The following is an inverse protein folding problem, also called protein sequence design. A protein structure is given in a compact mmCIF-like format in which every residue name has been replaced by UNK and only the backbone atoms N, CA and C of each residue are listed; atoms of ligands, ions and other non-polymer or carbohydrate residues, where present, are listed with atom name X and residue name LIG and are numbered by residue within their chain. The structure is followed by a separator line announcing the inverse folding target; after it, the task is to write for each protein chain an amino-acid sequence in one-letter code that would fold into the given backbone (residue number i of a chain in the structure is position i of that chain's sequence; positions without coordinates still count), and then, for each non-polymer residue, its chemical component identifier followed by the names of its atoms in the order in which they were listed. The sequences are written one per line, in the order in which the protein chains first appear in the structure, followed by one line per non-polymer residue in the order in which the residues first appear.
data_IF_525794938523
#
_entry.id   IF_525794938523
#
_cell.length_a   1.000
_cell.length_b   1.000
_cell.length_c   1.000
_cell.angle_alpha   90.00
_cell.angle_beta   90.00
_cell.angle_gamma   90.00
#
_symmetry.space_group_name_H-M   'P 1'
#
loop_
_entity.id
_entity.type
_entity.pdbx_description
1 polymer ?
#
# COMPACT_ATOMS: atom_id res chain seq x y z
N UNK A 1 31.22 15.21 -2.71
CA UNK A 1 29.66 14.46 -2.92
C UNK A 1 28.68 15.54 -4.09
N UNK A 2 28.28 14.78 -4.84
CA UNK A 2 27.48 15.19 -5.28
C UNK A 2 26.67 14.32 -6.26
N UNK A 3 25.74 14.72 -6.22
CA UNK A 3 24.13 13.70 -7.06
C UNK A 3 24.24 12.71 -8.67
N UNK A 4 24.45 11.66 -8.24
CA UNK A 4 24.46 10.81 -9.67
C UNK A 4 23.21 10.75 -9.73
N UNK A 5 22.62 10.23 -9.41
CA UNK A 5 20.81 9.59 -9.84
C UNK A 5 19.88 9.40 -8.55
N UNK A 6 18.50 9.53 -8.66
CA UNK A 6 17.83 9.27 -7.45
C UNK A 6 17.42 8.07 -7.60
N UNK A 7 16.78 7.11 -7.33
CA UNK A 7 15.86 6.17 -6.89
C UNK A 7 14.89 6.02 -5.99
N UNK A 8 13.68 5.46 -6.35
CA UNK A 8 12.65 5.03 -5.54
C UNK A 8 12.96 4.13 -4.48
N UNK A 9 12.26 4.17 -3.56
CA UNK A 9 12.74 3.17 -2.44
C UNK A 9 11.20 2.36 -2.52
N UNK A 10 11.12 1.25 -1.99
CA UNK A 10 10.18 0.30 -1.29
C UNK A 10 8.72 1.41 -0.88
N UNK A 11 9.13 2.28 0.22
CA UNK A 11 8.67 2.91 1.01
C UNK A 11 7.91 4.35 0.21
N UNK A 12 6.79 5.13 0.06
CA UNK A 12 6.66 6.22 -0.36
C UNK A 12 7.84 7.77 -0.24
N UNK A 13 7.90 7.12 1.21
CA UNK A 13 8.70 8.33 2.07
C UNK A 13 9.93 7.94 2.24
N UNK A 14 10.80 7.23 1.47
CA UNK A 14 12.22 7.33 1.15
C UNK A 14 12.33 7.69 -0.22
N UNK A 15 13.51 8.29 -0.64
CA UNK A 15 14.06 7.84 -1.70
C UNK A 15 15.77 8.14 -1.32
N UNK A 16 16.36 6.96 -2.23
CA UNK A 16 17.43 6.73 -2.45
C UNK A 16 18.07 8.26 -3.39
N UNK A 17 19.37 8.40 -2.81
CA UNK A 17 19.95 9.66 -3.22
C UNK A 17 21.20 9.15 -3.57
N UNK A 18 22.09 8.07 -4.90
CA UNK A 18 22.96 8.03 -5.16
C UNK A 18 24.24 9.14 -5.31
N UNK A 19 25.48 9.24 -4.68
CA UNK A 19 26.37 10.05 -4.68
C UNK A 19 27.75 9.43 -5.34
N UNK A 20 28.54 10.01 -5.88
CA UNK A 20 29.99 10.20 -6.27
C UNK A 20 31.07 9.57 -4.59
N UNK A 21 30.20 9.87 -4.04
CA UNK A 21 31.15 9.36 -2.71
C UNK A 21 31.39 8.23 -1.65
N UNK A 22 31.95 7.49 -1.76
CA UNK A 22 31.59 6.13 -0.91
C UNK A 22 32.10 5.98 0.09
N UNK A 23 31.44 5.80 1.28
CA UNK A 23 31.58 5.49 2.49
C UNK A 23 32.55 3.94 2.69
N UNK A 24 33.15 4.05 3.45
CA UNK A 24 34.00 2.99 4.06
C UNK A 24 33.13 1.42 4.15
N UNK A 25 33.40 0.32 3.85
CA UNK A 25 32.51 -0.90 4.03
C UNK A 25 32.58 -0.66 5.64
N UNK A 26 31.10 -1.42 5.99
CA UNK A 26 30.36 -1.57 6.95
C UNK A 26 29.76 -0.45 8.23
N UNK A 27 30.45 0.83 7.05
CA UNK A 27 30.17 2.13 7.86
C UNK A 27 28.89 3.06 7.31
N UNK A 28 27.75 2.60 8.41
CA UNK A 28 26.31 3.14 8.08
C UNK A 28 26.00 4.58 9.20
N UNK A 29 25.33 5.65 8.99
CA UNK A 29 25.25 6.51 9.67
C UNK A 29 23.71 6.96 9.60
N UNK A 30 22.53 6.90 10.75
CA UNK A 30 21.30 7.65 10.38
C UNK A 30 21.66 8.94 11.45
N UNK A 31 21.49 9.64 10.42
CA UNK A 31 20.93 11.61 11.05
C UNK A 31 19.88 11.67 11.04
N UNK A 32 19.43 12.08 11.92
CA UNK A 32 18.05 13.01 12.59
C UNK A 32 18.65 14.36 12.89
N UNK A 33 17.81 15.42 12.42
CA UNK A 33 17.44 16.74 13.17
C UNK A 33 18.15 17.38 14.30
N UNK A 34 18.18 16.19 15.67
CA UNK A 34 18.49 16.52 16.80
C UNK A 34 19.93 15.95 17.45
N UNK A 35 20.48 14.65 15.85
CA UNK A 35 21.54 13.87 16.28
C UNK A 35 22.15 13.86 15.09
N UNK A 36 22.97 14.95 14.94
CA UNK A 36 23.51 15.27 13.54
C UNK A 36 25.00 15.67 13.69
N UNK A 37 25.39 15.15 15.11
CA UNK A 37 26.98 15.57 15.21
C UNK A 37 27.51 14.32 14.75
N UNK A 38 28.67 14.80 13.96
CA UNK A 38 29.92 14.62 12.96
C UNK A 38 29.28 14.16 11.69
N UNK A 39 28.31 14.66 11.34
CA UNK A 39 27.78 14.66 10.14
C UNK A 39 28.28 15.89 9.20
N UNK A 40 28.82 16.05 7.95
CA UNK A 40 28.98 16.90 7.00
C UNK A 40 28.25 17.79 6.91
N UNK A 41 28.83 19.07 5.77
CA UNK A 41 28.04 20.18 5.68
C UNK A 41 26.76 19.91 4.89
N UNK A 42 27.03 19.37 4.03
CA UNK A 42 26.07 19.12 3.13
C UNK A 42 25.33 17.86 3.73
N UNK A 43 25.41 17.14 4.64
CA UNK A 43 24.35 16.19 4.87
C UNK A 43 23.64 17.44 6.53
N UNK A 44 24.12 17.81 6.83
CA UNK A 44 23.14 19.13 8.34
C UNK A 44 21.99 19.82 6.75
N UNK A 45 23.18 20.20 5.40
CA UNK A 45 22.29 21.32 4.86
C UNK A 45 20.99 19.87 4.10
N UNK A 46 21.00 19.49 3.93
CA UNK A 46 20.18 18.19 3.39
C UNK A 46 19.30 17.89 4.65
N UNK A 47 19.83 17.92 5.94
CA UNK A 47 18.70 17.22 7.32
C UNK A 47 17.52 18.77 7.72
N UNK A 48 17.99 19.69 6.95
CA UNK A 48 17.70 20.99 7.28
C UNK A 48 16.39 21.57 5.84
N UNK A 49 16.36 20.96 5.25
CA UNK A 49 15.05 20.96 3.84
C UNK A 49 14.20 20.37 5.18
N UNK A 50 13.11 21.44 4.69
CA UNK A 50 11.90 21.27 5.08
C UNK A 50 11.37 20.17 4.71
N UNK A 51 10.63 19.46 5.37
CA UNK A 51 9.98 18.04 5.41
C UNK A 51 11.16 17.02 5.25
N UNK A 52 12.10 17.56 5.57
CA UNK A 52 13.07 15.71 5.71
C UNK A 52 12.75 15.68 7.09
N UNK A 53 13.02 14.33 7.17
CA UNK A 53 12.26 13.51 8.62
C UNK A 53 13.98 12.66 9.30
N UNK A 54 14.66 11.85 8.48
CA UNK A 54 16.32 11.13 8.40
C UNK A 54 16.48 11.00 7.60
N UNK A 55 18.14 11.02 7.40
CA UNK A 55 19.13 10.62 6.22
C UNK A 55 19.70 9.06 6.97
N UNK A 56 19.33 8.01 6.04
CA UNK A 56 20.30 7.13 6.68
C UNK A 56 21.40 6.89 4.82
N UNK A 57 23.03 7.25 5.65
CA UNK A 57 23.97 7.03 4.42
C UNK A 57 24.61 5.69 4.84
N UNK A 58 25.20 4.80 4.02
CA UNK A 58 25.77 3.78 3.49
C UNK A 58 26.33 4.04 2.48
N UNK A 59 27.81 3.44 2.00
CA UNK A 59 28.56 3.01 0.96
C UNK A 59 28.15 4.41 -0.01
N UNK A 60 27.88 4.18 -1.14
CA UNK A 60 27.60 5.03 -2.30
C UNK A 60 26.04 5.91 -2.36
N UNK A 61 24.98 6.02 -1.38
CA UNK A 61 24.32 6.79 -0.94
C UNK A 61 23.73 7.05 0.18
N UNK A 62 22.56 7.91 -0.30
CA UNK A 62 21.95 8.78 1.06
C UNK A 62 20.33 7.98 1.14
N UNK A 63 20.17 7.39 1.47
CA UNK A 63 18.19 7.31 1.92
C UNK A 63 17.94 8.70 2.42
N UNK A 64 16.85 9.20 1.64
CA UNK A 64 16.60 10.58 2.58
C UNK A 64 14.81 9.95 2.92
N UNK A 65 14.81 10.18 3.95
CA UNK A 65 13.39 9.95 4.32
C UNK A 65 12.57 11.05 4.24
N UNK A 66 11.64 11.32 3.90
CA UNK A 66 10.32 12.67 4.18
C UNK A 66 9.69 12.49 5.32
N UNK A 67 9.02 13.40 5.67
CA UNK A 67 8.03 13.53 6.60
C UNK A 67 6.63 12.67 5.86
N UNK A 68 5.63 12.62 6.37
CA UNK A 68 4.42 11.84 4.98
C UNK A 68 3.88 12.61 4.15
N UNK A 69 3.88 14.52 4.85
CA UNK A 69 3.09 14.75 4.37
C UNK A 69 3.89 15.90 3.27
N UNK A 70 5.21 16.17 3.58
CA UNK A 70 6.16 16.53 2.99
C UNK A 70 6.32 16.68 1.61
N UNK A 71 6.21 17.75 0.26
CA UNK A 71 6.53 17.95 -0.78
C UNK A 71 7.79 17.21 -1.39
N UNK A 72 7.78 16.22 -2.25
CA UNK A 72 9.03 15.67 -2.46
C UNK A 72 9.38 16.87 -3.90
N UNK A 73 9.02 17.17 -4.56
CA UNK A 73 9.18 18.11 -5.48
C UNK A 73 9.68 19.44 -4.74
N UNK A 74 9.71 19.58 -3.42
CA UNK A 74 10.84 21.17 -3.07
C UNK A 74 11.57 20.33 -2.27
N UNK A 75 11.51 19.12 -2.05
CA UNK A 75 12.53 17.92 -1.10
C UNK A 75 13.50 18.01 -2.30
N UNK A 76 13.18 17.26 -3.48
CA UNK A 76 14.19 16.83 -4.72
C UNK A 76 15.04 18.29 -4.82
N UNK A 77 13.94 19.02 -5.43
CA UNK A 77 14.91 20.43 -5.93
C UNK A 77 15.59 20.93 -5.00
N UNK A 78 15.66 21.24 -3.82
CA UNK A 78 16.60 21.78 -3.06
C UNK A 78 17.64 20.98 -2.36
N UNK A 79 17.66 19.48 -2.93
CA UNK A 79 17.99 18.34 -2.81
C UNK A 79 19.17 18.37 -3.50
N UNK A 80 19.08 18.59 -4.66
CA UNK A 80 19.62 18.44 -6.07
C UNK A 80 20.51 19.51 -6.05
N UNK A 81 19.98 21.06 -5.72
CA UNK A 81 20.55 22.24 -5.59
C UNK A 81 22.19 22.06 -4.41
N UNK A 82 21.69 21.62 -3.22
CA UNK A 82 22.92 20.93 -2.26
C UNK A 82 23.87 20.37 -3.05
N UNK A 83 23.32 19.32 -3.78
CA UNK A 83 24.09 18.06 -4.38
C UNK A 83 25.13 18.55 -5.62
N UNK A 84 24.48 19.78 -6.67
CA UNK A 84 25.30 19.89 -7.61
C UNK A 84 26.57 20.82 -7.89
N UNK A 85 27.10 20.93 -6.34
CA UNK A 85 27.67 21.78 -6.35
C UNK A 85 27.95 23.41 -7.37
N UNK A 86 29.09 24.18 -7.00
CA UNK A 86 29.24 25.44 -7.90
C UNK A 86 29.92 25.56 -9.16
N UNK A 87 29.07 23.71 -9.90
CA UNK A 87 29.48 24.24 -11.29
C UNK A 87 28.89 23.91 -12.05
N UNK A 88 27.84 24.94 -12.86
CA UNK A 88 26.79 25.06 -13.94
C UNK A 88 26.02 24.55 -14.61
N UNK A 89 25.21 26.24 -14.40
CA UNK A 89 23.96 25.71 -15.13
C UNK A 89 23.62 24.45 -16.27
N UNK A 90 22.59 23.80 -15.87
CA UNK A 90 21.90 22.91 -17.05
C UNK A 90 21.35 21.58 -16.34
N UNK A 91 20.51 21.52 -16.02
CA UNK A 91 18.92 21.74 -16.72
C UNK A 91 18.00 22.10 -15.64
N UNK A 92 17.00 23.29 -15.88
CA UNK A 92 16.26 23.71 -15.09
C UNK A 92 15.15 23.30 -15.96
N UNK A 93 14.84 21.96 -16.66
CA UNK A 93 13.27 22.03 -17.45
C UNK A 93 12.34 21.58 -16.65
N UNK A 94 11.85 22.85 -16.27
CA UNK A 94 10.63 23.16 -16.09
C UNK A 94 9.60 22.12 -15.11
N UNK A 95 9.74 23.28 -13.85
CA UNK A 95 8.75 22.72 -13.30
C UNK A 95 8.12 24.03 -12.75
N UNK A 96 7.01 24.40 -12.95
CA UNK A 96 5.65 25.06 -12.90
C UNK A 96 5.29 24.97 -11.47
N UNK A 97 5.21 26.16 -10.80
CA UNK A 97 4.46 26.41 -9.34
C UNK A 97 3.12 25.58 -9.10
N UNK A 98 2.57 25.26 -8.02
CA UNK A 98 1.56 25.14 -7.21
C UNK A 98 0.39 24.05 -7.43
N UNK A 99 -0.11 23.28 -6.98
CA UNK A 99 -0.28 22.78 -5.48
C UNK A 99 -0.96 21.39 -5.37
N UNK A 100 0.11 20.35 -4.90
CA UNK A 100 -0.72 19.26 -4.05
C UNK A 100 -0.18 19.03 -2.72
N UNK A 101 -0.28 19.44 -1.60
CA UNK A 101 0.72 19.20 -0.46
C UNK A 101 -0.01 17.71 -0.04
N UNK A 102 -0.63 17.03 -0.85
CA UNK A 102 -1.46 15.81 -0.58
C UNK A 102 -0.56 15.12 -1.39
N UNK A 103 0.68 14.58 -0.60
CA UNK A 103 1.39 13.22 -1.30
C UNK A 103 0.50 12.02 -1.34
N UNK A 104 0.85 11.08 -2.03
CA UNK A 104 0.00 9.61 -2.26
C UNK A 104 0.61 8.59 -1.34
N UNK A 105 -0.42 9.64 -0.12
CA UNK A 105 -0.35 9.06 1.54
C UNK A 105 -0.79 7.74 1.54
N UNK A 106 -0.23 6.54 2.19
CA UNK A 106 -0.28 5.47 2.63
C UNK A 106 -1.32 5.31 4.05
N UNK A 107 -2.55 5.29 3.75
CA UNK A 107 -3.39 5.55 5.20
C UNK A 107 -3.22 3.61 6.13
N UNK A 108 -2.09 3.91 7.20
CA UNK A 108 -2.42 2.91 7.95
C UNK A 108 -3.74 2.98 8.42
N UNK A 109 -4.71 1.54 8.63
CA UNK A 109 -5.62 1.56 9.06
C UNK A 109 -6.05 0.48 10.19
N UNK A 110 -6.43 1.25 11.52
CA UNK A 110 -6.20 0.33 12.43
C UNK A 110 -7.64 0.25 13.27
N UNK A 111 -8.36 -0.91 13.38
CA UNK A 111 -9.52 -1.67 13.85
C UNK A 111 -9.40 -1.90 15.37
N UNK A 112 -10.11 -1.33 15.77
CA UNK A 112 -10.30 -1.20 17.92
C UNK A 112 -11.40 -2.14 17.88
N UNK A 113 -10.73 -3.47 18.91
CA UNK A 113 -11.72 -4.83 19.13
C UNK A 113 -11.83 -5.01 20.69
N UNK A 114 -12.87 -5.52 20.75
CA UNK A 114 -12.98 -6.10 22.11
C UNK A 114 -13.68 -7.46 21.89
N UNK A 115 -13.50 -8.46 22.35
CA UNK A 115 -13.33 -9.92 22.17
C UNK A 115 -13.63 -10.44 21.17
N UNK A 116 -13.08 -9.64 20.03
CA UNK A 116 -13.34 -10.41 18.62
C UNK A 116 -14.76 -9.00 17.86
N UNK A 117 -15.14 -8.22 18.17
CA UNK A 117 -15.78 -7.62 17.96
C UNK A 117 -15.93 -6.28 17.99
N UNK A 118 -15.27 -5.81 16.77
CA UNK A 118 -14.95 -4.33 16.16
C UNK A 118 -15.62 -3.54 16.70
N UNK A 119 -15.03 -2.80 17.22
CA UNK A 119 -15.66 -0.88 18.01
C UNK A 119 -15.37 -0.03 16.99
N UNK A 120 -14.35 0.89 16.81
CA UNK A 120 -13.80 1.76 16.20
C UNK A 120 -12.37 1.58 14.83
N UNK A 121 -13.10 2.08 13.58
CA UNK A 121 -11.62 2.39 13.01
C UNK A 121 -11.10 3.73 13.03
N UNK A 122 -9.46 3.34 12.84
CA UNK A 122 -8.79 4.70 13.07
C UNK A 122 -8.09 4.44 11.74
N UNK A 123 -8.08 5.69 10.72
CA UNK A 123 -7.39 5.72 9.60
C UNK A 123 -6.33 7.01 9.63
N UNK A 124 -4.96 6.41 9.79
CA UNK A 124 -3.86 7.17 9.73
C UNK A 124 -2.99 7.72 8.50
N UNK A 125 -2.90 9.01 7.97
CA UNK A 125 -2.69 9.25 6.88
C UNK A 125 -1.38 10.79 7.14
N UNK A 126 0.09 10.58 7.65
CA UNK A 126 0.65 11.05 7.93
C UNK A 126 0.05 11.84 9.39
N UNK A 127 0.34 13.00 9.34
CA UNK A 127 -0.43 13.81 10.74
C UNK A 127 -2.22 13.86 10.75
N UNK A 128 -2.83 13.10 9.67
CA UNK A 128 -4.36 13.62 9.98
C UNK A 128 -4.57 11.86 10.41
N UNK A 129 -5.51 11.69 11.11
CA UNK A 129 -6.54 10.85 11.79
C UNK A 129 -7.80 11.09 11.72
N UNK A 130 -8.27 9.98 10.72
CA UNK A 130 -9.46 9.82 10.57
C UNK A 130 -10.11 9.02 11.73
N UNK A 131 -11.44 9.02 12.34
CA UNK A 131 -12.08 7.62 13.44
C UNK A 131 -13.43 7.69 13.28
N UNK A 132 -13.77 6.26 12.42
CA UNK A 132 -15.40 6.34 12.36
C UNK A 132 -15.70 4.80 13.70
N UNK A 133 -16.72 5.32 13.96
CA UNK A 133 -17.35 4.10 15.26
C UNK A 133 -18.24 3.43 14.27
N UNK A 134 -18.14 2.24 14.23
CA UNK A 134 -19.44 0.59 14.04
C UNK A 134 -20.55 1.57 14.39
N UNK A 135 -21.87 0.82 13.44
CA UNK A 135 -23.45 1.28 13.98
C UNK A 135 -23.16 0.47 15.39
N UNK A 136 -24.83 0.80 15.63
CA UNK A 136 -25.19 0.72 17.00
C UNK A 136 -24.94 -0.60 17.81
N UNK A 137 -25.52 -1.76 16.95
CA UNK A 137 -25.61 -3.18 16.94
C UNK A 137 -24.30 -3.79 17.62
N UNK A 138 -22.94 -2.64 17.26
CA UNK A 138 -21.51 -3.68 17.26
C UNK A 138 -21.52 -2.95 19.09
N UNK A 139 -21.82 -1.32 19.33
CA UNK A 139 -21.89 -0.94 20.67
C UNK A 139 -22.64 -1.99 21.68
N UNK A 140 -24.18 -2.01 21.06
CA UNK A 140 -24.79 -2.67 22.07
C UNK A 140 -24.18 -4.24 22.47
N UNK A 141 -23.49 -4.77 21.67
CA UNK A 141 -22.96 -6.35 21.72
C UNK A 141 -21.60 -6.37 22.51
N UNK A 142 -21.05 -5.20 22.39
CA UNK A 142 -19.78 -4.70 23.16
C UNK A 142 -20.12 -4.49 24.77
N UNK A 143 -21.48 -3.88 24.89
CA UNK A 143 -21.60 -3.69 26.11
C UNK A 143 -22.27 -4.78 26.99
N UNK A 144 -22.83 -5.94 26.20
CA UNK A 144 -23.40 -7.25 26.46
C UNK A 144 -22.14 -8.17 26.82
N UNK A 145 -21.18 -8.06 25.85
CA UNK A 145 -19.90 -8.57 25.86
C UNK A 145 -18.95 -8.13 27.34
N UNK A 146 -19.13 -6.70 27.62
CA UNK A 146 -18.26 -6.12 28.88
C UNK A 146 -18.32 -6.52 30.19
N UNK A 147 -17.19 -7.02 30.23
CA UNK A 147 -16.14 -7.60 32.04
C UNK A 147 -15.78 -6.40 32.84
N UNK A 148 -15.33 -6.30 33.65
CA UNK A 148 -14.76 -5.67 34.51
C UNK A 148 -13.42 -5.08 34.04
N UNK A 149 -12.66 -6.17 32.75
CA UNK A 149 -11.47 -6.04 32.46
C UNK A 149 -11.26 -5.20 31.07
N UNK A 150 -12.85 -4.51 30.95
CA UNK A 150 -12.72 -3.93 29.44
C UNK A 150 -11.88 -2.95 28.99
N UNK A 151 -11.45 -2.29 29.88
CA UNK A 151 -10.57 -0.82 29.30
C UNK A 151 -9.18 -1.99 28.48
N UNK A 152 -8.74 -2.55 29.94
CA UNK A 152 -7.29 -3.60 29.68
C UNK A 152 -7.25 -4.36 28.12
N UNK A 153 -8.74 -5.37 27.56
CA UNK A 153 -8.75 -5.91 27.19
C UNK A 153 -8.88 -5.57 25.35
N UNK A 154 -9.08 -4.27 25.00
CA UNK A 154 -9.39 -3.61 24.01
C UNK A 154 -7.93 -3.75 22.81
N UNK A 155 -8.39 -4.17 21.83
CA UNK A 155 -6.64 -4.85 21.02
C UNK A 155 -7.45 -3.60 20.05
N UNK A 156 -5.43 -2.77 19.62
CA UNK A 156 -5.89 -2.31 18.34
C UNK A 156 -5.41 -3.15 17.23
N UNK A 157 -5.87 -3.37 16.51
CA UNK A 157 -4.84 -4.16 15.59
C UNK A 157 -4.82 -3.60 14.23
N UNK A 158 -3.87 -4.38 13.28
CA UNK A 158 -3.53 -3.24 12.25
C UNK A 158 -4.06 -4.01 10.95
N UNK A 159 -4.89 -3.73 10.19
CA UNK A 159 -6.34 -3.68 9.16
C UNK A 159 -5.35 -3.87 8.00
N UNK A 160 -4.52 -3.42 7.76
CA UNK A 160 -3.86 -3.08 6.08
C UNK A 160 -3.47 -1.76 5.73
N UNK A 161 -3.15 -1.49 4.36
CA UNK A 161 -2.73 -0.31 4.13
C UNK A 161 -3.69 -0.04 3.02
N UNK A 162 -4.34 1.38 3.04
CA UNK A 162 -5.28 1.71 2.18
C UNK A 162 -4.90 3.12 1.47
N UNK A 163 -5.13 3.21 0.19
CA UNK A 163 -4.98 4.62 -0.49
C UNK A 163 -5.69 5.57 -1.03
N UNK A 164 -6.19 6.62 -0.89
CA UNK A 164 -7.46 7.66 -0.91
C UNK A 164 -7.96 8.60 0.14
N UNK A 165 -8.71 8.98 -0.06
CA UNK A 165 -8.96 10.20 1.33
C UNK A 165 -9.58 8.90 2.17
N UNK A 166 -9.25 9.96 3.71
CA UNK A 166 -9.38 8.93 4.69
C UNK A 166 -10.51 8.74 5.42
N UNK A 167 -11.76 9.66 5.17
CA UNK A 167 -12.59 9.47 5.04
C UNK A 167 -13.71 8.26 4.50
N UNK A 168 -13.38 8.65 3.09
CA UNK A 168 -13.82 7.48 2.30
C UNK A 168 -13.07 5.97 2.80
N UNK A 169 -11.90 6.13 3.03
CA UNK A 169 -11.27 4.96 3.53
C UNK A 169 -12.11 3.94 5.04
N UNK A 170 -12.31 5.00 5.92
CA UNK A 170 -12.77 4.66 7.37
C UNK A 170 -14.49 3.99 6.90
N UNK A 171 -15.05 4.95 5.83
CA UNK A 171 -16.61 4.46 5.44
C UNK A 171 -16.28 3.06 4.55
N UNK A 172 -15.71 2.87 3.57
CA UNK A 172 -15.48 1.40 2.95
C UNK A 172 -15.34 0.66 4.11
N UNK A 173 -14.26 0.90 4.99
CA UNK A 173 -13.76 -0.60 5.59
C UNK A 173 -15.26 -0.64 7.06
N UNK A 174 -15.68 0.34 7.28
CA UNK A 174 -16.90 0.32 8.53
C UNK A 174 -18.18 -0.68 7.31
N UNK A 175 -18.52 -0.32 6.26
CA UNK A 175 -19.59 -1.48 5.18
C UNK A 175 -18.91 -2.63 5.22
N UNK A 176 -17.71 -2.56 4.82
CA UNK A 176 -16.82 -3.56 5.29
C UNK A 176 -16.97 -4.95 6.70
N UNK A 177 -16.64 -4.17 7.55
CA UNK A 177 -16.59 -5.00 8.38
C UNK A 177 -18.08 -5.26 8.69
N UNK A 178 -18.80 -4.10 8.73
CA UNK A 178 -20.29 -4.65 9.21
C UNK A 178 -21.05 -5.86 8.47
N UNK A 179 -20.80 -5.75 6.83
CA UNK A 179 -21.18 -6.71 6.31
C UNK A 179 -20.32 -8.29 6.64
N UNK A 180 -19.01 -8.55 7.17
CA UNK A 180 -18.80 -9.46 7.48
C UNK A 180 -18.89 -10.20 8.64
N UNK A 181 -19.41 -9.22 9.58
CA UNK A 181 -20.33 -9.38 11.20
C UNK A 181 -21.58 -9.59 10.99
N UNK A 182 -22.03 -10.43 10.67
CA UNK A 182 -23.30 -10.81 10.43
C UNK A 182 -23.83 -11.18 12.02
N UNK A 183 -25.14 -10.73 12.12
CA UNK A 183 -25.82 -10.62 13.41
C UNK A 183 -25.54 -12.01 14.30
N UNK A 184 -25.74 -13.44 13.78
CA UNK A 184 -25.08 -14.88 14.10
C UNK A 184 -23.98 -14.69 14.72
N UNK A 185 -22.78 -13.89 13.43
CA UNK A 185 -21.17 -13.77 14.30
C UNK A 185 -21.48 -13.42 15.30
N UNK A 186 -22.43 -12.26 15.61
CA UNK A 186 -21.61 -10.87 16.63
C UNK A 186 -22.79 -11.81 17.96
N UNK A 187 -23.57 -12.36 17.77
CA UNK A 187 -24.30 -13.21 18.74
C UNK A 187 -23.54 -13.95 19.32
N UNK A 188 -22.95 -14.74 18.97
CA UNK A 188 -22.28 -15.98 19.05
C UNK A 188 -20.19 -15.55 19.92
N UNK A 189 -20.08 -14.44 19.50
CA UNK A 189 -18.89 -13.89 20.58
C UNK A 189 -19.45 -12.91 21.40
N UNK A 190 -20.86 -12.55 21.56
CA UNK A 190 -21.40 -12.12 22.50
C UNK A 190 -21.69 -13.48 23.85
N UNK A 191 -22.19 -13.80 23.15
CA UNK A 191 -22.05 -15.71 24.08
C UNK A 191 -20.91 -16.42 24.92
N UNK A 192 -19.95 -16.36 23.85
CA UNK A 192 -18.70 -17.01 24.05
C UNK A 192 -17.67 -15.69 25.18
N UNK A 193 -18.44 -14.38 25.40
CA UNK A 193 -17.63 -13.77 26.14
C UNK A 193 -18.34 -13.83 27.41
N UNK A 194 -19.72 -14.41 27.63
CA UNK A 194 -20.64 -14.40 28.44
C UNK A 194 -20.19 -15.58 29.20
N UNK A 195 -20.06 -16.71 28.11
CA UNK A 195 -19.46 -17.96 29.02
C UNK A 195 -18.49 -18.21 29.64
N UNK A 196 -17.01 -17.27 29.24
CA UNK A 196 -15.88 -17.13 29.51
C UNK A 196 -15.83 -16.27 31.11
N UNK A 197 -16.69 -15.39 31.37
CA UNK A 197 -17.20 -14.46 32.51
C UNK A 197 -16.17 -12.81 32.75
N UNK A 198 -16.71 -12.66 33.11
CA UNK A 198 -16.12 -10.73 32.61
C UNK A 198 -14.38 -10.76 33.37
N UNK A 199 -13.67 -11.83 34.64
CA UNK A 199 -12.56 -11.53 34.49
C UNK A 199 -11.45 -12.49 33.75
N UNK A 200 -12.41 -13.54 32.84
CA UNK A 200 -11.32 -13.91 32.04
C UNK A 200 -10.69 -13.40 30.80
N UNK A 201 -9.58 -13.75 30.40
CA UNK A 201 -8.80 -13.37 29.58
C UNK A 201 -8.65 -14.20 28.30
N UNK A 202 -9.30 -13.60 26.95
CA UNK A 202 -9.66 -13.93 26.02
C UNK A 202 -8.35 -14.25 24.72
N UNK A 203 -7.49 -15.80 25.09
CA UNK A 203 -6.57 -16.64 23.96
C UNK A 203 -6.60 -15.90 22.45
N UNK A 204 -8.11 -16.14 22.02
CA UNK A 204 -7.99 -16.00 20.73
C UNK A 204 -9.88 -15.99 20.56
N UNK A 205 -10.15 -14.91 19.64
CA UNK A 205 -11.42 -14.71 19.78
C UNK A 205 -11.97 -16.04 18.47
N UNK A 206 -13.38 -16.52 18.56
CA UNK A 206 -14.15 -17.17 17.38
C UNK A 206 -14.46 -16.41 16.11
N UNK A 207 -13.66 -17.34 15.41
CA UNK A 207 -13.75 -17.13 13.82
C UNK A 207 -15.35 -18.17 13.41
N UNK A 208 -15.74 -17.73 13.04
CA UNK A 208 -16.74 -18.19 12.11
C UNK A 208 -16.12 -19.52 11.00
N UNK A 209 -17.01 -20.27 11.02
CA UNK A 209 -16.64 -21.77 10.47
C UNK A 209 -16.02 -21.38 8.54
N UNK A 210 -15.18 -21.31 8.25
CA UNK A 210 -14.17 -21.43 6.97
C UNK A 210 -15.47 -21.84 5.97
N UNK A 211 -15.77 -21.19 4.91
CA UNK A 211 -16.59 -21.77 3.82
C UNK A 211 -15.95 -22.06 2.41
N UNK A 212 -16.19 -23.18 1.56
CA UNK A 212 -15.67 -23.84 0.75
C UNK A 212 -16.07 -23.22 -0.47
N UNK A 213 -15.22 -23.04 -1.78
CA UNK A 213 -15.80 -22.04 -2.90
C UNK A 213 -17.00 -22.28 -3.57
N UNK A 214 -17.69 -23.58 -3.66
CA UNK A 214 -18.84 -24.02 -4.09
C UNK A 214 -20.03 -23.30 -2.85
N UNK A 215 -19.96 -23.21 -1.38
CA UNK A 215 -20.99 -23.24 -0.45
C UNK A 215 -21.02 -21.59 -0.22
N UNK A 216 -19.85 -20.64 -0.83
CA UNK A 216 -19.84 -19.08 -0.77
C UNK A 216 -20.24 -18.76 -2.22
N UNK A 217 -20.11 -19.63 -3.05
CA UNK A 217 -20.38 -19.44 -4.93
C UNK A 217 -22.20 -19.26 -4.41
N UNK A 218 -22.86 -20.82 -3.99
CA UNK A 218 -24.20 -21.04 -3.37
C UNK A 218 -24.39 -19.63 -2.80
N UNK A 219 -24.20 -19.01 -2.30
CA UNK A 219 -24.94 -17.62 -1.61
C UNK A 219 -24.36 -16.43 -2.22
N UNK A 220 -24.11 -16.19 -3.58
CA UNK A 220 -24.24 -15.02 -4.67
C UNK A 220 -25.26 -14.73 -5.36
N UNK A 221 -26.49 -15.54 -5.46
CA UNK A 221 -27.58 -15.70 -5.27
C UNK A 221 -28.50 -15.03 -4.29
N UNK A 222 -27.70 -14.53 -3.31
CA UNK A 222 -28.49 -13.53 -2.20
C UNK A 222 -28.66 -12.42 -2.72
N UNK A 223 -30.05 -11.49 -2.78
CA UNK A 223 -29.98 -10.41 -3.07
C UNK A 223 -29.39 -8.83 -2.35
N UNK A 224 -29.23 -9.74 -0.71
CA UNK A 224 -28.24 -8.45 -0.05
C UNK A 224 -26.56 -8.87 -0.67
N UNK A 225 -26.27 -7.40 -1.05
CA UNK A 225 -24.72 -7.61 -0.87
C UNK A 225 -23.69 -7.86 0.41
N UNK A 226 -24.66 -7.90 1.17
CA UNK A 226 -23.88 -7.87 2.96
C UNK A 226 -23.50 -9.66 3.24
N UNK A 227 -24.76 -10.37 2.70
CA UNK A 227 -24.34 -11.83 2.58
C UNK A 227 -23.72 -12.37 2.05
N UNK A 228 -23.81 -12.32 0.35
CA UNK A 228 -22.65 -12.51 -0.62
C UNK A 228 -20.92 -11.83 -0.02
N UNK A 229 -20.62 -10.65 0.97
CA UNK A 229 -19.76 -10.64 1.18
C UNK A 229 -19.19 -10.86 2.32
N UNK A 230 -20.07 -11.42 3.39
CA UNK A 230 -19.82 -12.31 4.48
C UNK A 230 -19.60 -13.39 4.02
N UNK A 231 -19.92 -14.03 3.23
CA UNK A 231 -19.39 -15.30 2.62
C UNK A 231 -18.55 -15.16 1.69
N UNK A 232 -17.98 -14.83 1.07
CA UNK A 232 -17.13 -14.50 0.75
C UNK A 232 -15.80 -14.29 1.17
N UNK A 233 -15.76 -13.24 2.47
CA UNK A 233 -15.00 -12.90 3.63
C UNK A 233 -14.49 -14.60 4.47
N UNK A 234 -15.57 -15.51 4.30
CA UNK A 234 -15.46 -16.97 5.14
C UNK A 234 -14.74 -17.66 4.23
N UNK A 235 -14.25 -17.01 3.07
CA UNK A 235 -13.45 -18.36 1.95
C UNK A 235 -12.21 -19.14 2.78
N UNK A 236 -12.26 -20.47 2.74
CA UNK A 236 -11.44 -20.96 3.56
C UNK A 236 -9.90 -20.96 2.99
N UNK A 237 -9.31 -21.27 1.75
CA UNK A 237 -8.46 -21.29 0.91
C UNK A 237 -8.72 -20.89 -0.44
N UNK A 238 -7.75 -19.72 -0.60
CA UNK A 238 -7.55 -19.25 -2.04
C UNK A 238 -6.98 -19.99 -3.10
N UNK A 239 -7.60 -20.96 -3.75
CA UNK A 239 -7.29 -22.41 -4.71
C UNK A 239 -7.25 -21.68 -5.80
N UNK A 240 -6.62 -22.46 -6.89
CA UNK A 240 -7.48 -22.37 -8.47
C UNK A 240 -8.90 -22.61 -8.12
N UNK A 241 -9.36 -23.86 -7.17
CA UNK A 241 -10.25 -24.44 -7.68
C UNK A 241 -11.91 -22.95 -7.67
N UNK A 242 -11.24 -22.12 -6.92
CA UNK A 242 -12.26 -21.10 -6.52
C UNK A 242 -12.06 -19.95 -7.74
N UNK A 243 -11.49 -20.20 -8.77
CA UNK A 243 -11.51 -19.33 -9.67
C UNK A 243 -13.07 -18.87 -10.18
N UNK A 244 -13.84 -20.09 -10.95
CA UNK A 244 -15.16 -20.03 -10.96
C UNK A 244 -15.87 -18.87 -10.22
N UNK A 245 -15.65 -19.09 -8.77
CA UNK A 245 -16.16 -18.31 -7.57
C UNK A 245 -16.08 -16.95 -7.94
N UNK A 246 -14.39 -16.58 -8.10
CA UNK A 246 -13.70 -15.59 -7.88
C UNK A 246 -14.22 -14.79 -8.96
N UNK A 247 -14.43 -15.12 -9.99
CA UNK A 247 -14.64 -14.51 -11.19
C UNK A 247 -16.54 -14.03 -11.07
N UNK A 248 -17.01 -14.75 -10.83
CA UNK A 248 -18.59 -14.46 -10.28
C UNK A 248 -18.77 -13.72 -9.45
N UNK A 249 -17.22 -13.54 -8.35
CA UNK A 249 -17.55 -12.20 -7.60
C UNK A 249 -16.67 -11.11 -7.87
N UNK A 250 -16.16 -11.43 -8.80
CA UNK A 250 -15.38 -9.83 -9.99
C UNK A 250 -16.30 -9.60 -11.12
N UNK A 251 -17.51 -10.05 -10.88
CA UNK A 251 -18.75 -9.39 -11.87
C UNK A 251 -19.76 -8.91 -10.65
N UNK A 252 -20.35 -8.89 -9.72
CA UNK A 252 -20.72 -8.35 -8.28
C UNK A 252 -21.19 -6.92 -8.72
N UNK A 253 -22.43 -6.68 -8.65
CA UNK A 253 -22.78 -5.12 -8.84
C UNK A 253 -21.95 -4.00 -7.17
N UNK A 254 -22.13 -4.54 -6.50
CA UNK A 254 -21.06 -4.35 -5.45
C UNK A 254 -19.34 -4.13 -5.10
N UNK A 255 -18.85 -2.64 -5.22
CA UNK A 255 -17.72 -2.80 -5.64
C UNK A 255 -16.53 -3.42 -4.32
N UNK A 256 -16.92 -3.61 -2.96
CA UNK A 256 -16.48 -4.23 -1.84
C UNK A 256 -16.32 -5.67 -2.34
N UNK A 257 -17.51 -6.13 -2.90
CA UNK A 257 -16.97 -7.64 -3.21
C UNK A 257 -16.01 -7.55 -4.66
N UNK A 258 -16.34 -6.98 -4.99
CA UNK A 258 -15.10 -7.13 -6.53
C UNK A 258 -13.88 -7.00 -6.21
N UNK A 259 -13.92 -5.74 -5.43
CA UNK A 259 -12.23 -5.43 -4.65
C UNK A 259 -11.87 -6.74 -3.87
N UNK A 260 -12.83 -7.44 -2.70
CA UNK A 260 -12.28 -8.65 -1.98
C UNK A 260 -11.94 -9.72 -2.58
N UNK A 261 -12.59 -9.89 -4.04
CA UNK A 261 -12.07 -10.72 -5.01
C UNK A 261 -10.82 -10.71 -5.48
N UNK A 262 -10.16 -9.59 -6.41
CA UNK A 262 -9.02 -9.04 -6.58
C UNK A 262 -8.44 -9.44 -5.67
N UNK A 263 -8.43 -9.30 -3.89
CA UNK A 263 -7.31 -10.03 -2.74
C UNK A 263 -7.15 -11.38 -3.05
N UNK A 264 -8.44 -11.91 -3.13
CA UNK A 264 -8.17 -13.54 -3.44
C UNK A 264 -7.51 -13.78 -4.75
N UNK A 265 -7.75 -13.03 -5.50
CA UNK A 265 -7.47 -13.56 -6.88
C UNK A 265 -5.20 -13.58 -6.88
N UNK A 266 -5.27 -12.11 -5.81
CA UNK A 266 -4.01 -11.74 -5.53
C UNK A 266 -3.18 -13.12 -5.16
N UNK A 267 -3.91 -13.32 -4.12
CA UNK A 267 -3.37 -14.61 -2.98
C UNK A 267 -3.01 -16.01 -3.73
N UNK A 268 -3.94 -16.51 -4.56
CA UNK A 268 -4.03 -16.89 -5.59
C UNK A 268 -2.11 -17.42 -6.56
N UNK A 269 -1.73 -16.25 -6.55
CA UNK A 269 -0.57 -16.01 -7.46
C UNK A 269 -0.18 -16.89 -8.51
N UNK A 270 -1.28 -16.84 -9.72
CA UNK A 270 -1.32 -17.99 -10.28
C UNK A 270 -1.69 -17.05 -11.99
N UNK A 271 -1.04 -18.05 -13.31
CA UNK A 271 -1.22 -17.39 -14.26
C UNK A 271 -2.62 -17.38 -14.87
N UNK A 272 -3.43 -18.45 -14.21
CA UNK A 272 -5.23 -18.46 -14.56
C UNK A 272 -5.45 -17.05 -13.89
N UNK A 273 -5.12 -16.90 -12.94
CA UNK A 273 -5.86 -15.48 -12.31
C UNK A 273 -5.16 -14.50 -12.87
N UNK A 274 -4.54 -14.39 -13.96
CA UNK A 274 -4.14 -12.89 -14.49
C UNK A 274 -5.09 -12.56 -15.37
N UNK A 275 -5.54 -13.13 -16.21
CA UNK A 275 -6.49 -12.26 -17.43
C UNK A 275 -7.68 -12.02 -16.16
N UNK A 276 -8.45 -12.84 -15.08
CA UNK A 276 -9.37 -11.94 -13.97
C UNK A 276 -8.53 -10.58 -13.47
N UNK A 277 -7.41 -10.60 -12.83
CA UNK A 277 -6.57 -9.04 -12.58
C UNK A 277 -6.52 -8.00 -14.00
N UNK A 278 -6.38 -8.04 -15.26
CA UNK A 278 -6.27 -7.72 -15.85
C UNK A 278 -7.64 -6.84 -16.27
N UNK A 279 -9.40 -7.89 -16.19
CA UNK A 279 -9.89 -7.01 -16.16
C UNK A 279 -10.79 -6.26 -14.87
N UNK A 280 -10.06 -6.67 -13.69
CA UNK A 280 -10.39 -6.03 -12.83
C UNK A 280 -9.28 -4.59 -12.75
N UNK A 281 -8.22 -4.46 -13.59
CA UNK A 281 -7.80 -3.19 -14.06
C UNK A 281 -8.66 -2.19 -15.06
N UNK A 282 -9.86 -2.70 -15.39
CA UNK A 282 -10.91 -2.06 -16.26
C UNK A 282 -11.92 -1.66 -15.13
N UNK A 283 -11.87 -1.80 -14.38
CA UNK A 283 -13.32 -1.98 -13.22
C UNK A 283 -14.01 -1.06 -13.49
N UNK A 284 -14.96 -0.40 -13.00
CA UNK A 284 -16.22 0.58 -12.91
C UNK A 284 -15.22 1.83 -11.38
N UNK A 285 -14.84 0.98 -10.50
CA UNK A 285 -14.28 1.24 -9.36
C UNK A 285 -13.33 1.74 -9.15
N UNK A 286 -12.87 2.80 -9.00
CA UNK A 286 -11.19 3.00 -8.90
C UNK A 286 -10.78 2.33 -7.41
N UNK A 287 -11.63 1.86 -6.98
CA UNK A 287 -10.67 1.38 -5.48
C UNK A 287 -10.11 -0.25 -5.97
N UNK A 288 -11.30 -0.28 -6.88
CA UNK A 288 -10.91 -1.82 -7.59
C UNK A 288 -9.67 -2.13 -8.16
N UNK A 289 -9.65 -1.68 -9.27
CA UNK A 289 -8.66 -0.88 -10.17
C UNK A 289 -7.26 -0.86 -9.53
N UNK A 290 -7.24 0.11 -8.58
CA UNK A 290 -6.33 0.49 -7.41
C UNK A 290 -6.24 -1.35 -7.21
N UNK A 291 -6.91 -1.47 -6.59
CA UNK A 291 -5.75 -3.13 -5.57
C UNK A 291 -5.75 -3.85 -6.82
N UNK A 292 -6.38 -4.03 -8.15
CA UNK A 292 -6.01 -4.81 -9.05
C UNK A 292 -4.39 -4.38 -9.54
N UNK A 293 -4.40 -2.82 -9.49
CA UNK A 293 -2.69 -2.90 -9.83
C UNK A 293 -1.54 -2.70 -8.75
N UNK A 294 -1.94 -2.67 -7.25
CA UNK A 294 -1.25 -3.16 -5.98
C UNK A 294 -0.92 -4.54 -6.32
N UNK A 295 -1.95 -5.49 -6.44
CA UNK A 295 -1.72 -7.51 -6.46
C UNK A 295 -1.07 -7.49 -7.90
N UNK A 296 -1.12 -6.86 -8.64
CA UNK A 296 -0.36 -7.35 -10.08
C UNK A 296 1.26 -6.88 -9.47
N UNK A 297 1.74 -5.41 -8.97
CA UNK A 297 2.77 -5.46 -8.54
C UNK A 297 3.66 -5.97 -7.33
N UNK A 298 2.22 -6.89 -6.53
CA UNK A 298 2.80 -7.26 -5.82
C UNK A 298 3.38 -8.86 -6.61
N UNK A 299 2.77 -9.31 -7.18
CA UNK A 299 3.54 -10.24 -8.24
C UNK A 299 4.27 -10.18 -8.96
N UNK A 300 4.32 -9.09 -9.74
CA UNK A 300 5.80 -8.77 -10.71
C UNK A 300 5.60 -9.32 -11.77
N UNK A 301 4.77 -10.54 -12.70
CA UNK A 301 4.90 -11.36 -13.18
C UNK A 301 4.84 -10.19 -15.17
N UNK A 302 5.33 -10.30 -15.83
CA UNK A 302 6.06 -9.34 -16.83
C UNK A 302 4.50 -9.51 -17.46
N UNK A 303 3.91 -10.67 -17.79
CA UNK A 303 2.62 -10.71 -18.29
C UNK A 303 1.37 -9.47 -18.12
N UNK A 304 1.95 -8.59 -17.05
CA UNK A 304 0.99 -7.62 -16.24
C UNK A 304 1.53 -6.14 -17.54
N UNK A 305 2.78 -6.15 -18.14
CA UNK A 305 3.26 -5.08 -18.89
C UNK A 305 2.06 -4.58 -19.79
N UNK A 306 1.74 -4.60 -20.42
CA UNK A 306 0.61 -4.37 -21.43
C UNK A 306 -0.60 -3.66 -20.57
N UNK A 307 -1.26 -4.51 -20.18
CA UNK A 307 -2.48 -3.26 -19.34
C UNK A 307 -1.73 -2.53 -17.91
N UNK A 308 -0.49 -2.77 -17.51
CA UNK A 308 -0.33 -1.60 -16.71
C UNK A 308 0.18 -0.21 -17.87
N UNK A 309 0.49 -0.32 -19.22
CA UNK A 309 0.86 0.53 -20.17
C UNK A 309 -0.21 1.04 -19.80
N UNK A 310 -1.47 0.71 -20.25
CA UNK A 310 -2.88 1.30 -20.70
C UNK A 310 -3.41 1.82 -19.09
N UNK A 311 -3.15 1.04 -17.87
CA UNK A 311 -3.33 1.52 -16.80
C UNK A 311 -2.58 2.93 -16.37
N UNK A 312 -1.38 3.83 -17.11
CA UNK A 312 -0.68 4.33 -16.77
C UNK A 312 -1.58 5.80 -17.66
N UNK A 313 -2.93 5.24 -18.15
CA UNK A 313 -3.36 6.49 -18.49
C UNK A 313 -5.02 6.33 -18.39
N UNK A 314 -4.87 5.98 -16.82
CA UNK A 314 -6.05 5.96 -16.16
C UNK A 314 -6.58 7.29 -15.67
N UNK A 315 -7.72 8.03 -15.30
CA UNK A 315 -8.07 9.01 -14.97
C UNK A 315 -7.96 9.10 -13.59
N UNK A 316 -7.57 8.25 -13.22
CA UNK A 316 -7.26 8.54 -11.27
C UNK A 316 -5.89 8.56 -11.60
N UNK A 317 -5.39 9.05 -10.76
CA UNK A 317 -3.93 9.81 -10.17
C UNK A 317 -3.19 8.36 -9.47
N UNK A 318 -3.47 7.83 -8.87
CA UNK A 318 -3.68 6.42 -7.84
C UNK A 318 -3.34 5.19 -8.56
N UNK A 319 -4.10 5.23 -10.20
CA UNK A 319 -4.15 3.95 -10.36
C UNK A 319 -3.12 4.23 -11.59
N UNK A 320 -2.94 5.38 -11.66
CA UNK A 320 -1.41 5.65 -12.88
C UNK A 320 -0.31 5.97 -12.16
N UNK A 321 -0.22 6.33 -10.74
CA UNK A 321 0.97 5.75 -10.22
C UNK A 321 1.65 4.76 -9.84
N UNK A 322 0.05 3.45 -9.39
CA UNK A 322 0.66 2.22 -9.28
C UNK A 322 1.11 1.44 -11.02
N UNK A 323 0.53 1.84 -11.85
CA UNK A 323 1.21 1.43 -13.27
C UNK A 323 2.84 2.21 -13.38
N UNK A 324 2.65 3.55 -13.12
CA UNK A 324 4.80 3.80 -13.21
C UNK A 324 5.09 3.05 -12.23
N UNK A 325 5.15 2.88 -10.93
CA UNK A 325 6.11 2.20 -10.25
C UNK A 325 6.03 0.73 -10.62
N UNK A 326 4.93 0.01 -11.23
CA UNK A 326 5.16 -1.10 -11.76
C UNK A 326 6.34 -1.09 -13.03
N UNK A 327 6.01 -0.64 -13.57
CA UNK A 327 6.61 -0.21 -14.98
C UNK A 327 8.08 0.15 -14.87
N UNK A 328 8.18 1.24 -13.81
CA UNK A 328 9.49 1.10 -13.14
C UNK A 328 10.43 -0.42 -12.81
N UNK A 329 9.56 -0.76 -12.05
CA UNK A 329 10.34 -2.23 -11.38
C UNK A 329 10.50 -3.01 -12.38
N UNK A 330 9.40 -3.17 -13.27
CA UNK A 330 9.19 -3.91 -14.43
C UNK A 330 10.64 -3.85 -15.72
N UNK A 331 11.00 -2.85 -15.77
CA UNK A 331 12.28 -1.91 -16.48
C UNK A 331 11.98 -2.65 -17.87
N UNK A 332 10.76 -2.97 -18.65
CA UNK A 332 10.23 -3.31 -19.80
C UNK A 332 10.69 -2.25 -21.21
N UNK A 333 11.23 -2.34 -21.96
CA UNK A 333 11.54 -1.27 -23.11
C UNK A 333 10.29 -1.26 -24.10
N UNK A 334 8.99 -2.09 -23.80
CA UNK A 334 7.62 -1.67 -24.79
C UNK A 334 6.82 -0.79 -23.62
N UNK A 335 6.84 -0.72 -22.40
CA UNK A 335 6.58 0.44 -21.80
C UNK A 335 7.44 2.17 -21.97
N UNK A 336 8.39 2.28 -22.55
CA UNK A 336 9.30 3.27 -23.03
C UNK A 336 8.86 4.71 -23.38
N UNK A 337 7.50 4.18 -24.51
CA UNK A 337 6.37 5.59 -25.31
C UNK A 337 5.85 5.72 -24.42
N UNK A 338 5.00 5.26 -23.61
CA UNK A 338 3.97 5.86 -22.90
C UNK A 338 4.98 6.73 -21.67
N UNK A 339 5.53 5.71 -21.25
CA UNK A 339 6.95 6.04 -19.67
C UNK A 339 6.92 7.68 -20.27
N UNK A 340 7.78 8.16 -21.74
CA UNK A 340 7.82 9.12 -21.68
C UNK A 340 6.84 10.06 -21.71
N UNK A 341 5.92 9.86 -22.53
CA UNK A 341 4.24 10.77 -22.40
C UNK A 341 4.44 10.90 -20.20
N UNK A 342 4.22 9.94 -19.74
CA UNK A 342 4.20 9.96 -18.39
C UNK A 342 5.29 10.52 -17.70
N UNK A 343 6.31 11.39 -18.20
CA UNK A 343 7.28 12.66 -17.59
C UNK A 343 6.48 13.45 -17.52
N UNK A 344 5.30 13.71 -18.08
CA UNK A 344 4.38 14.98 -18.09
C UNK A 344 3.29 15.08 -17.48
N UNK A 345 2.92 13.89 -16.69
CA UNK A 345 1.58 13.58 -16.40
C UNK A 345 1.54 14.76 -14.95
N UNK A 346 0.37 15.29 -14.47
CA UNK A 346 0.01 16.45 -13.80
C UNK A 346 0.18 16.10 -12.23
N UNK A 347 0.75 15.05 -11.91
CA UNK A 347 1.41 14.99 -10.28
C UNK A 347 2.34 14.46 -10.37
N UNK A 348 3.04 15.08 -9.66
CA UNK A 348 4.24 15.12 -9.68
C UNK A 348 5.26 13.56 -9.64
N UNK A 349 4.44 12.70 -8.68
CA UNK A 349 5.21 11.93 -8.03
C UNK A 349 4.86 10.24 -9.15
N UNK A 350 3.81 11.07 -10.33
CA UNK A 350 3.65 9.97 -11.78
C UNK A 350 5.37 10.57 -12.68
N UNK A 351 5.12 11.96 -12.73
CA UNK A 351 6.10 11.94 -13.43
C UNK A 351 7.65 11.75 -13.28
N UNK A 352 7.61 11.77 -12.14
CA UNK A 352 9.16 11.29 -11.13
C UNK A 352 9.53 9.97 -11.52
N UNK A 353 8.66 9.13 -10.95
CA UNK A 353 8.15 7.69 -11.62
C UNK A 353 8.70 7.19 -12.75
N UNK A 354 7.84 7.78 -14.17
CA UNK A 354 8.14 7.73 -15.03
C UNK A 354 9.61 8.41 -15.41
N UNK A 355 9.89 9.41 -15.30
CA UNK A 355 11.38 9.91 -15.69
C UNK A 355 12.76 9.12 -15.03
N UNK A 356 12.31 8.48 -13.86
CA UNK A 356 13.16 7.26 -13.50
C UNK A 356 13.02 5.99 -14.35
N UNK A 357 11.96 5.31 -14.97
CA UNK A 357 11.63 4.41 -15.09
C UNK A 357 12.23 4.61 -16.64
N UNK A 358 12.16 6.19 -17.40
CA UNK A 358 12.96 5.76 -18.85
C UNK A 358 14.30 5.78 -18.73
N UNK A 359 14.65 6.82 -17.91
CA UNK A 359 16.45 6.96 -17.43
C UNK A 359 16.83 5.51 -17.31
N UNK A 360 16.08 4.53 -16.22
CA UNK A 360 16.81 3.36 -15.80
C UNK A 360 16.61 2.22 -17.16
N UNK A 361 15.49 2.16 -18.12
CA UNK A 361 15.53 1.58 -19.00
C UNK A 361 16.48 1.49 -20.25
N UNK A 362 16.73 3.50 -20.66
CA UNK A 362 17.53 3.47 -21.47
C UNK A 362 19.10 2.95 -21.17
N UNK A 363 19.31 2.96 -19.59
CA UNK A 363 20.98 3.10 -19.79
C UNK A 363 21.05 0.92 -19.52
N UNK A 364 19.75 0.12 -19.81
CA UNK A 364 19.99 -1.21 -19.68
C UNK A 364 20.14 -1.55 -18.54
N UNK A 365 19.59 -0.79 -17.35
CA UNK A 365 19.66 -1.52 -16.54
C UNK A 365 18.91 -2.87 -16.40
N UNK A 366 19.52 -4.28 -15.45
CA UNK A 366 18.74 -5.25 -15.34
C UNK A 366 17.19 -4.84 -14.51
N UNK A 367 16.31 -5.76 -14.45
CA UNK A 367 15.06 -5.65 -14.04
C UNK A 367 14.89 -5.23 -12.25
N UNK A 368 14.93 -4.56 -12.15
CA UNK A 368 15.00 -4.82 -10.21
C UNK A 368 13.97 -6.22 -9.75
N UNK A 369 13.04 -6.29 -10.48
CA UNK A 369 12.13 -7.09 -10.01
C UNK A 369 11.53 -6.74 -9.10
N UNK A 370 10.62 -7.09 -8.47
CA UNK A 370 9.46 -6.75 -7.39
C UNK A 370 10.02 -6.56 -6.12
N UNK A 371 10.04 -5.82 -5.12
CA UNK A 371 10.27 -6.06 -3.78
C UNK A 371 10.10 -6.89 -3.32
N UNK A 372 9.56 -7.83 -3.32
CA UNK A 372 9.11 -9.51 -2.84
C UNK A 372 10.35 -10.32 -3.31
N UNK A 373 10.31 -9.92 -5.18
CA UNK A 373 11.38 -10.78 -5.75
C UNK A 373 12.98 -10.78 -5.06
N UNK A 374 12.97 -9.05 -4.84
CA UNK A 374 14.38 -8.84 -4.21
C UNK A 374 14.55 -9.57 -2.45
N UNK A 375 13.69 -9.42 -1.88
CA UNK A 375 13.52 -9.96 -1.13
C UNK A 375 13.66 -11.82 -0.78
N UNK A 376 13.12 -12.34 -1.17
CA UNK A 376 12.84 -13.95 -2.20
C UNK A 376 14.62 -14.14 -2.29
N UNK A 377 15.32 -13.08 -3.03
CA UNK A 377 16.30 -13.07 -3.32
C UNK A 377 17.70 -13.48 -2.71
N UNK A 378 17.31 -12.28 -2.33
CA UNK A 378 17.98 -11.82 -1.07
C UNK A 378 17.92 -13.16 0.50
N UNK A 379 16.86 -13.81 0.45
CA UNK A 379 16.96 -14.88 1.33
C UNK A 379 17.71 -16.09 0.84
N UNK A 380 17.88 -16.43 0.04
CA UNK A 380 18.01 -17.61 -0.88
C UNK A 380 19.79 -17.26 -1.11
N UNK A 381 20.26 -15.90 -1.31
CA UNK A 381 21.52 -16.16 -1.12
C UNK A 381 22.56 -15.99 0.06
N UNK A 382 21.59 -15.76 1.54
CA UNK A 382 22.12 -16.21 2.49
C UNK A 382 21.83 -17.71 3.34
N UNK A 383 21.24 -18.51 2.66
CA UNK A 383 21.41 -19.69 2.54
C UNK A 383 22.67 -20.28 1.94
N UNK A 384 22.92 -20.44 1.58
CA UNK A 384 23.95 -20.00 0.06
C UNK A 384 25.53 -19.76 0.68
N UNK A 385 25.93 -19.74 1.83
CA UNK A 385 27.05 -18.96 2.73
C UNK A 385 27.29 -20.08 3.87
#
# INVERSE_FOLDING_TARGET
MKLLSIEPTPSPNSMKLNVDETLPRGHRHTYLPDKSEGASEIIRALLAINGVKSLFRTADFIALDRKPNADWQSILSEARRLLAGDDTDAAAAGVGAAPSADGFGEAHVLVQFYRGIPMQIRVRIGEREVRAAMAQRFTDAVQAAAGTTFIRERKLEEFGIRYGEPEEIAADIVRELEAAYTEERIASLVAASQAQGPDAVVEAPIRPTPLTADEVLAKFDAPDWQERYAALDRLAESTPEALPMLQRALADENASIRRLAVVYLGDLRSAEAMPLLFTALKDKSVSVRRTAGDTLSDIGDTAAIEPMIESLRDKNKLVRWRAARFLYEAGDERALDVLREAVNDAEFEISLQASMAVERIERGEEAAGSVWQQMTQRNRGNDAE
#
